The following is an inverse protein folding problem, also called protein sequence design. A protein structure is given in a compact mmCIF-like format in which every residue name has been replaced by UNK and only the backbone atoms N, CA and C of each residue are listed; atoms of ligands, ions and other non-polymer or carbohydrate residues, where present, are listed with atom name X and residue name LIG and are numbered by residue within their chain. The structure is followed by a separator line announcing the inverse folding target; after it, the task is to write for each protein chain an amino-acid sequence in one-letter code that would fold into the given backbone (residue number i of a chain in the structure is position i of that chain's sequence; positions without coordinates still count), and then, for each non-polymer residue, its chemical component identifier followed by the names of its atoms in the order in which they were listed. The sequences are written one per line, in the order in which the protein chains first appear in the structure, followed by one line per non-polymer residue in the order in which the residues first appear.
data_IF_996350446182
#
_entry.id   IF_996350446182
#
_cell.length_a   1.000
_cell.length_b   1.000
_cell.length_c   1.000
_cell.angle_alpha   90.00
_cell.angle_beta   90.00
_cell.angle_gamma   90.00
#
_symmetry.space_group_name_H-M   'P 1'
#
loop_
_entity.id
_entity.type
_entity.pdbx_description
1 polymer ?
#
# COMPACT_ATOMS: atom_id res chain seq x y z
N UNK A 1 19.86 -16.73 -18.56
CA UNK A 1 19.22 -15.62 -16.94
C UNK A 1 17.80 -16.29 -17.33
N UNK A 2 18.03 -16.30 -15.83
CA UNK A 2 16.51 -16.80 -15.58
C UNK A 2 14.87 -16.19 -16.35
N UNK A 3 14.17 -16.12 -16.34
CA UNK A 3 13.05 -15.03 -17.00
C UNK A 3 12.49 -14.47 -15.40
N UNK A 4 11.75 -13.56 -15.31
CA UNK A 4 11.28 -13.13 -13.49
C UNK A 4 9.86 -13.98 -13.51
N UNK A 5 10.34 -14.59 -12.17
CA UNK A 5 8.39 -15.37 -12.44
C UNK A 5 7.50 -14.44 -12.22
N UNK A 6 6.48 -15.13 -12.58
CA UNK A 6 5.54 -13.79 -12.17
C UNK A 6 5.03 -14.20 -10.91
N UNK A 7 4.55 -12.58 -9.93
CA UNK A 7 4.92 -12.93 -8.66
C UNK A 7 3.00 -12.39 -8.44
N UNK A 8 2.49 -13.46 -7.93
CA UNK A 8 1.20 -13.19 -7.35
C UNK A 8 1.15 -11.44 -6.20
N UNK A 9 0.37 -10.86 -7.00
CA UNK A 9 0.35 -9.81 -5.90
C UNK A 9 -1.14 -10.19 -4.75
N UNK A 10 -1.01 -10.24 -4.09
CA UNK A 10 -2.35 -10.25 -2.51
C UNK A 10 -2.21 -8.88 -1.95
N UNK A 11 -3.13 -7.93 -2.21
CA UNK A 11 -3.91 -6.96 -0.98
C UNK A 11 -3.97 -7.27 -0.27
N UNK A 12 -3.47 -6.86 0.87
CA UNK A 12 -3.97 -7.16 2.56
C UNK A 12 -4.56 -5.54 2.75
N UNK A 13 -5.77 -5.94 3.27
CA UNK A 13 -6.20 -4.74 3.89
C UNK A 13 -6.81 -5.50 5.31
N UNK A 14 -6.29 -3.89 6.44
CA UNK A 14 -6.72 -3.93 7.71
C UNK A 14 -7.93 -4.10 7.85
N UNK A 15 -8.77 -4.81 8.76
CA UNK A 15 -9.59 -5.26 9.55
C UNK A 15 -10.73 -3.68 9.68
N UNK A 16 -11.74 -3.12 9.54
CA UNK A 16 -11.92 -1.99 9.83
C UNK A 16 -11.40 -0.46 8.67
N UNK A 17 -10.61 -1.01 7.65
CA UNK A 17 -10.54 -0.07 6.41
C UNK A 17 -11.54 0.55 6.27
N UNK A 18 -11.56 2.04 5.57
CA UNK A 18 -12.64 2.72 5.14
C UNK A 18 -12.69 2.66 3.78
N UNK A 19 -12.95 1.22 2.91
CA UNK A 19 -12.84 1.09 1.82
C UNK A 19 -12.78 -0.61 1.79
N UNK A 20 -12.93 -1.07 0.16
CA UNK A 20 -13.03 -2.84 0.25
C UNK A 20 -12.27 -3.04 -0.88
N UNK A 21 -11.51 -4.33 -0.60
CA UNK A 21 -10.68 -4.96 -2.14
C UNK A 21 -11.75 -5.86 -2.38
N UNK A 22 -11.48 -6.16 -4.19
CA UNK A 22 -12.01 -6.25 -5.55
C UNK A 22 -10.75 -7.00 -5.66
N UNK A 23 -10.59 -8.02 -5.50
CA UNK A 23 -9.23 -9.07 -5.97
C UNK A 23 -7.91 -8.79 -5.82
N UNK A 24 -7.19 -7.47 -6.99
CA UNK A 24 -6.40 -6.68 -6.53
C UNK A 24 -6.29 -5.04 -6.64
N UNK A 25 -7.59 -4.96 -6.67
CA UNK A 25 -8.29 -3.30 -6.39
C UNK A 25 -8.47 -2.85 -5.60
N UNK A 26 -8.11 -1.72 -4.00
CA UNK A 26 -8.21 -1.47 -3.40
C UNK A 26 -9.50 -0.28 -3.70
N UNK A 27 -10.80 -0.18 -3.27
CA UNK A 27 -11.44 1.05 -3.35
C UNK A 27 -11.62 1.70 -2.26
N UNK A 28 -12.05 3.02 -2.43
CA UNK A 28 -11.79 3.84 -1.11
C UNK A 28 -13.69 3.69 -0.91
N UNK A 29 -13.92 4.06 0.25
CA UNK A 29 -15.58 4.87 0.23
C UNK A 29 -15.38 6.29 0.17
N UNK A 30 -16.53 6.78 0.99
CA UNK A 30 -16.63 7.85 0.63
C UNK A 30 -15.99 8.88 2.02
N UNK A 31 -15.42 8.29 3.04
CA UNK A 31 -15.25 8.85 4.50
C UNK A 31 -14.37 9.91 4.17
N UNK A 32 -13.40 10.04 3.30
CA UNK A 32 -11.79 10.59 3.19
C UNK A 32 -10.87 10.46 3.90
N UNK A 33 -11.56 8.97 4.83
CA UNK A 33 -10.38 8.60 5.69
C UNK A 33 -8.81 8.11 5.02
N UNK A 34 -7.93 8.21 5.75
CA UNK A 34 -6.71 7.62 4.91
C UNK A 34 -6.21 6.04 5.33
N UNK A 35 -6.60 5.69 4.13
CA UNK A 35 -6.06 4.68 4.09
C UNK A 35 -5.15 3.88 3.38
N UNK A 36 -4.13 2.95 4.70
CA UNK A 36 -3.11 2.59 4.35
C UNK A 36 -2.99 1.23 3.83
N UNK A 37 -2.52 0.43 3.32
CA UNK A 37 -2.75 -1.15 3.09
C UNK A 37 -1.29 -1.41 2.04
N UNK A 38 -1.22 -3.10 2.62
CA UNK A 38 0.17 -3.64 1.88
C UNK A 38 -0.19 -4.52 0.75
N UNK A 39 0.79 -5.13 0.48
CA UNK A 39 0.57 -6.47 -0.48
C UNK A 39 1.97 -7.49 -0.21
N UNK A 40 1.12 -8.66 -0.60
CA UNK A 40 1.93 -9.91 -0.48
C UNK A 40 2.96 -9.92 -1.92
N UNK A 41 3.74 -10.37 -2.57
CA UNK A 41 4.82 -11.06 -1.41
C UNK A 41 6.01 -9.93 -0.39
N UNK A 42 6.18 -10.44 0.88
CA UNK A 42 7.91 -9.60 1.54
C UNK A 42 8.94 -9.77 0.37
N UNK A 43 9.26 -9.09 0.45
CA UNK A 43 10.71 -8.86 -0.43
C UNK A 43 12.07 -9.22 0.51
N UNK A 44 12.33 -10.20 0.60
CA UNK A 44 13.31 -11.04 1.74
C UNK A 44 14.86 -10.70 1.08
N UNK A 45 14.63 -11.26 -0.81
CA UNK A 45 16.50 -11.08 -1.02
C UNK A 45 15.86 -10.43 -2.73
N UNK A 46 17.09 -9.71 -3.51
CA UNK A 46 16.70 -9.67 -5.01
C UNK A 46 16.39 -8.02 -5.82
N UNK A 47 15.72 -8.13 -6.82
CA UNK A 47 15.42 -6.72 -7.23
C UNK A 47 13.70 -7.18 -7.30
N UNK A 48 13.20 -6.53 -7.06
CA UNK A 48 11.43 -6.62 -7.58
C UNK A 48 10.75 -5.71 -7.84
N UNK A 49 10.05 -5.52 -8.97
CA UNK A 49 9.58 -4.35 -9.85
C UNK A 49 8.08 -4.48 -9.69
N UNK A 50 7.31 -3.12 -8.73
CA UNK A 50 5.78 -3.48 -8.61
C UNK A 50 5.37 -2.10 -8.93
N UNK A 51 4.39 -2.06 -9.91
CA UNK A 51 3.57 -1.08 -10.11
C UNK A 51 2.39 -1.10 -9.41
N UNK A 52 2.17 0.08 -9.42
CA UNK A 52 0.25 0.71 -8.80
C UNK A 52 -0.38 1.50 -9.67
N UNK A 53 -1.39 1.58 -9.64
CA UNK A 53 -2.02 2.56 -10.84
C UNK A 53 -3.30 3.20 -9.89
N UNK A 54 -3.31 4.20 -9.74
CA UNK A 54 -4.23 5.41 -8.75
C UNK A 54 -5.30 6.25 -9.80
N UNK A 55 -6.55 5.37 -9.50
CA UNK A 55 -7.57 5.82 -10.63
C UNK A 55 -8.25 7.06 -9.69
N UNK A 56 -8.97 7.80 -10.75
CA UNK A 56 -9.46 8.82 -9.91
C UNK A 56 -9.48 9.37 -8.41
N UNK A 57 -8.29 10.14 -8.49
CA UNK A 57 -7.69 10.48 -7.64
C UNK A 57 -7.77 12.04 -7.93
N UNK A 58 -8.91 12.94 -7.99
CA UNK A 58 -9.13 14.29 -8.13
C UNK A 58 -8.89 14.89 -7.02
N UNK A 59 -8.84 16.37 -7.15
CA UNK A 59 -8.91 17.49 -5.94
C UNK A 59 -7.46 17.66 -5.29
N UNK A 60 -6.54 16.54 -5.57
CA UNK A 60 -5.21 17.45 -4.84
C UNK A 60 -4.99 16.48 -3.65
N UNK A 61 -6.02 15.46 -3.39
CA UNK A 61 -5.55 14.35 -2.39
C UNK A 61 -4.19 14.14 -2.63
N UNK A 62 -3.50 13.90 -1.29
CA UNK A 62 -2.27 13.34 -1.47
C UNK A 62 -2.26 11.86 -1.42
N UNK A 63 -1.49 10.99 -2.19
CA UNK A 63 -0.75 9.75 -2.28
C UNK A 63 0.29 9.24 -2.25
N UNK A 64 0.56 8.31 -2.26
CA UNK A 64 1.91 7.29 -2.02
C UNK A 64 2.01 5.91 -1.89
N UNK A 65 3.15 5.45 -2.36
CA UNK A 65 3.90 3.87 -2.47
C UNK A 65 4.60 4.01 -1.89
N UNK A 66 4.71 2.92 -1.55
CA UNK A 66 6.51 2.56 -0.49
C UNK A 66 6.74 1.18 -0.11
N UNK A 67 7.60 0.98 0.47
CA UNK A 67 8.30 -0.11 1.35
C UNK A 67 7.94 0.09 2.58
N UNK A 68 6.99 -0.92 2.89
CA UNK A 68 7.59 -1.14 4.83
C UNK A 68 8.38 -2.24 5.48
N UNK A 69 8.95 -2.39 6.13
CA UNK A 69 9.48 -3.40 7.28
C UNK A 69 8.38 -4.59 7.90
N UNK A 70 8.32 -5.75 7.68
CA UNK A 70 7.74 -6.63 7.17
C UNK A 70 7.26 -6.71 8.79
N UNK A 71 7.56 -5.84 9.78
CA UNK A 71 7.19 -6.35 10.82
C UNK A 71 5.70 -5.14 11.39
N UNK A 72 5.93 -4.13 10.41
CA UNK A 72 4.79 -3.04 10.67
C UNK A 72 3.24 -3.60 9.99
N UNK A 73 2.36 -3.70 11.12
CA UNK A 73 0.56 -3.67 11.12
C UNK A 73 0.20 -2.34 11.02
N UNK A 74 -0.21 -1.58 9.86
CA UNK A 74 -1.20 -0.66 9.67
C UNK A 74 -2.41 -1.20 10.21
N UNK A 75 -3.00 0.31 10.69
CA UNK A 75 -4.51 0.23 11.61
C UNK A 75 -5.55 0.97 10.24
N UNK A 76 -6.32 1.25 10.38
CA UNK A 76 -7.23 1.97 10.23
C UNK A 76 -7.22 3.40 9.89
N UNK A 77 -7.46 4.35 9.05
CA UNK A 77 -7.38 5.66 9.49
C UNK A 77 -6.17 6.82 9.46
N UNK A 78 -5.02 5.68 9.42
CA UNK A 78 -3.74 6.06 9.08
C UNK A 78 -3.08 6.22 8.32
N UNK A 79 -2.27 7.17 8.05
CA UNK A 79 -0.82 7.25 7.30
C UNK A 79 -0.03 6.35 7.42
N UNK A 80 1.07 5.70 6.32
CA UNK A 80 2.24 5.04 6.84
C UNK A 80 3.14 5.68 7.94
N UNK A 81 3.20 6.65 8.00
CA UNK A 81 4.59 7.08 8.92
C UNK A 81 3.93 7.27 10.54
N UNK A 82 2.29 7.01 10.77
CA UNK A 82 1.62 7.07 11.92
C UNK A 82 2.12 6.10 12.52
N UNK A 83 1.77 6.27 13.96
CA UNK A 83 1.95 5.20 15.05
C UNK A 83 3.31 4.73 15.31
N UNK A 84 4.79 5.67 15.11
CA UNK A 84 5.87 5.02 14.77
C UNK A 84 6.17 4.30 14.00
N UNK A 85 6.04 4.34 13.12
CA UNK A 85 6.79 4.00 11.57
C UNK A 85 7.19 4.80 10.52
N UNK A 86 7.93 5.40 11.51
CA UNK A 86 8.53 7.00 10.35
C UNK A 86 9.53 6.65 10.03
N UNK A 87 10.20 5.72 11.09
CA UNK A 87 11.23 4.71 10.36
C UNK A 87 11.38 3.61 9.77
N UNK A 88 10.02 2.88 9.65
CA UNK A 88 9.87 1.51 9.27
C UNK A 88 9.23 1.61 8.08
N UNK A 89 9.30 2.53 7.48
CA UNK A 89 8.38 3.09 5.51
C UNK A 89 9.34 4.05 5.09
N UNK A 90 9.48 3.65 3.87
CA UNK A 90 10.35 4.37 2.90
C UNK A 90 9.19 4.92 1.48
N UNK A 91 8.60 6.02 1.27
CA UNK A 91 7.74 5.97 0.00
C UNK A 91 7.81 6.86 -0.32
N UNK A 92 6.85 7.19 -1.70
CA UNK A 92 7.08 8.66 -2.73
C UNK A 92 5.87 8.90 -2.06
N UNK A 93 5.36 10.18 -2.36
CA UNK A 93 4.54 11.12 -2.26
C UNK A 93 4.00 11.91 -3.45
N UNK A 94 2.80 11.87 -3.54
CA UNK A 94 2.45 12.99 -4.70
C UNK A 94 1.31 13.80 -3.60
N UNK A 95 1.61 15.13 -4.20
CA UNK A 95 0.63 16.15 -3.80
C UNK A 95 -0.44 16.75 -4.68
#
# INVERSE_FOLDING_TARGET
TSSPEPITVNIQVPTGMSGHKEQKIFKHDNTEAKCTITSDPIISDGIVYYESVFEKHYGGNPFGIGIADSTVVFKPNKQPNDDGNDEKTVGYWSG
#
